data_IF_934145335816
#
_entry.id   IF_934145335816
#
_cell.length_a   1.000
_cell.length_b   1.000
_cell.length_c   1.000
_cell.angle_alpha   90.00
_cell.angle_beta   90.00
_cell.angle_gamma   90.00
#
_symmetry.space_group_name_H-M   'P 1'
#
loop_
_entity.id
_entity.type
_entity.pdbx_description
1 polymer ?
#
# COMPACT_ATOMS: atom_id res chain seq x y z
N UNK A 1 37.03 -66.02 -2.59
CA UNK A 1 35.80 -65.93 -3.61
C UNK A 1 34.99 -64.66 -3.38
N UNK A 2 35.17 -63.98 -3.79
CA UNK A 2 34.44 -62.36 -3.81
C UNK A 2 33.41 -62.19 -4.35
N UNK A 3 32.21 -62.13 -3.91
CA UNK A 3 31.26 -61.87 -4.46
C UNK A 3 29.80 -61.85 -3.27
N UNK A 4 30.38 -60.84 -2.40
CA UNK A 4 28.97 -59.37 -1.51
C UNK A 4 29.44 -57.97 -1.57
N UNK A 5 29.97 -57.85 -3.04
CA UNK A 5 30.37 -56.11 -3.28
C UNK A 5 29.16 -55.53 -4.38
N UNK A 6 28.71 -56.05 -4.93
CA UNK A 6 27.75 -56.11 -5.76
C UNK A 6 26.45 -55.70 -5.63
N UNK A 7 25.74 -56.52 -4.57
CA UNK A 7 24.14 -56.26 -3.97
C UNK A 7 24.08 -54.55 -3.54
N UNK A 8 25.41 -54.80 -1.96
CA UNK A 8 24.93 -53.35 -1.57
C UNK A 8 25.55 -52.24 -1.74
N UNK A 9 26.01 -51.99 -3.24
CA UNK A 9 26.38 -50.78 -4.21
C UNK A 9 25.00 -50.73 -4.64
N UNK A 10 24.31 -51.91 -5.34
CA UNK A 10 22.61 -51.46 -6.03
C UNK A 10 21.67 -50.91 -5.30
N UNK A 11 21.43 -51.67 -4.03
CA UNK A 11 20.90 -51.38 -3.14
C UNK A 11 20.99 -49.58 -2.37
N UNK A 12 22.19 -49.48 -2.67
CA UNK A 12 22.71 -48.00 -1.98
C UNK A 12 22.35 -46.71 -3.53
N UNK A 13 22.18 -47.08 -4.93
CA UNK A 13 22.05 -46.34 -5.71
C UNK A 13 20.48 -45.91 -5.75
N UNK A 14 19.90 -47.47 -5.25
CA UNK A 14 18.64 -47.49 -5.75
C UNK A 14 17.94 -46.63 -4.59
N UNK A 15 18.34 -46.50 -3.37
CA UNK A 15 17.76 -45.46 -1.97
C UNK A 15 18.17 -43.91 -2.75
N UNK A 16 19.69 -44.21 -3.37
CA UNK A 16 19.52 -42.58 -3.69
C UNK A 16 19.03 -41.96 -4.67
N UNK A 17 18.27 -42.60 -5.70
CA UNK A 17 17.46 -42.23 -6.98
C UNK A 17 16.27 -42.28 -5.98
N UNK A 18 15.94 -42.90 -5.68
CA UNK A 18 14.25 -42.64 -4.90
C UNK A 18 14.58 -41.50 -3.63
N UNK A 19 15.54 -41.39 -2.80
CA UNK A 19 15.68 -39.86 -2.36
C UNK A 19 15.84 -38.85 -3.74
N UNK A 20 16.11 -39.34 -4.45
CA UNK A 20 16.27 -38.03 -5.50
C UNK A 20 14.92 -37.83 -5.94
N UNK A 21 14.20 -38.42 -6.53
CA UNK A 21 13.19 -38.33 -7.14
C UNK A 21 12.16 -37.57 -6.02
N UNK A 22 12.17 -37.83 -4.79
CA UNK A 22 11.49 -37.63 -3.64
C UNK A 22 11.74 -36.25 -3.35
N UNK A 23 12.38 -35.43 -3.77
CA UNK A 23 13.62 -34.55 -3.82
C UNK A 23 12.93 -33.24 -4.97
N UNK A 24 13.08 -34.20 -6.15
CA UNK A 24 12.57 -33.49 -7.07
C UNK A 24 10.84 -33.37 -7.29
N UNK A 25 10.37 -34.45 -6.76
CA UNK A 25 8.73 -34.35 -6.48
C UNK A 25 8.57 -33.29 -5.33
N UNK A 26 8.86 -32.83 -4.09
CA UNK A 26 9.24 -31.54 -3.28
C UNK A 26 9.40 -30.41 -3.71
N UNK A 27 10.49 -30.42 -4.52
CA UNK A 27 10.65 -28.86 -5.17
C UNK A 27 9.75 -28.54 -6.52
N UNK A 28 9.06 -29.87 -7.25
CA UNK A 28 8.11 -29.93 -8.07
C UNK A 28 6.58 -28.97 -7.38
N UNK A 29 6.36 -29.67 -6.30
CA UNK A 29 4.82 -29.38 -5.66
C UNK A 29 4.97 -27.71 -4.55
N UNK A 30 6.58 -27.52 -4.24
CA UNK A 30 7.04 -26.52 -3.85
C UNK A 30 6.24 -25.16 -5.18
N UNK A 31 7.45 -25.49 -6.56
CA UNK A 31 6.92 -24.46 -7.52
C UNK A 31 5.67 -24.39 -8.11
N UNK A 32 5.11 -25.46 -7.56
CA UNK A 32 3.45 -25.47 -8.51
C UNK A 32 2.59 -24.32 -7.15
N UNK A 33 2.84 -24.44 -5.86
CA UNK A 33 2.43 -23.77 -5.01
C UNK A 33 2.53 -22.48 -4.92
N UNK A 34 3.41 -21.73 -5.55
CA UNK A 34 4.22 -20.08 -5.52
C UNK A 34 3.69 -20.18 -6.43
N UNK A 35 3.43 -20.83 -8.12
CA UNK A 35 2.59 -20.50 -9.08
C UNK A 35 1.33 -20.11 -8.77
N UNK A 36 0.55 -21.06 -8.05
CA UNK A 36 -0.98 -20.67 -7.17
C UNK A 36 -1.17 -19.11 -6.68
N UNK A 37 0.24 -19.30 -5.79
CA UNK A 37 -0.19 -17.74 -4.90
C UNK A 37 0.04 -16.95 -5.58
N UNK A 38 1.13 -16.62 -6.85
CA UNK A 38 1.15 -16.03 -8.01
C UNK A 38 0.52 -15.73 -8.47
N UNK A 39 -0.71 -16.49 -9.36
CA UNK A 39 -1.86 -16.16 -9.67
C UNK A 39 -3.45 -15.52 -8.85
N UNK A 40 -3.08 -16.33 -7.92
CA UNK A 40 -4.50 -15.54 -6.74
C UNK A 40 -4.09 -14.22 -6.59
N UNK A 41 -3.03 -13.74 -6.67
CA UNK A 41 -2.52 -12.55 -6.01
C UNK A 41 -2.70 -11.62 -7.14
N UNK A 42 -2.15 -11.67 -8.78
CA UNK A 42 -2.74 -11.44 -9.36
C UNK A 42 -4.49 -11.16 -10.26
N UNK A 43 -5.10 -11.79 -9.70
CA UNK A 43 -6.93 -12.35 -9.42
C UNK A 43 -6.93 -10.93 -8.22
N UNK A 44 -6.56 -10.74 -7.60
CA UNK A 44 -6.58 -9.94 -6.62
C UNK A 44 -6.69 -8.69 -6.65
N UNK A 45 -5.38 -8.38 -7.53
CA UNK A 45 -4.94 -6.86 -7.93
C UNK A 45 -6.04 -6.45 -9.21
N UNK A 46 -6.09 -7.51 -9.97
CA UNK A 46 -7.22 -7.23 -11.25
C UNK A 46 -8.24 -6.86 -10.62
N UNK A 47 -8.88 -7.47 -9.15
CA UNK A 47 -10.20 -7.04 -8.96
C UNK A 47 -10.10 -6.09 -7.83
N UNK A 48 -9.46 -5.54 -7.66
CA UNK A 48 -8.58 -4.00 -6.67
C UNK A 48 -8.62 -3.26 -8.01
N UNK A 49 -8.01 -3.33 -8.99
CA UNK A 49 -7.65 -2.39 -9.92
C UNK A 49 -8.70 -1.42 -10.79
N UNK A 50 -10.09 -2.49 -11.08
CA UNK A 50 -10.98 -2.88 -11.94
C UNK A 50 -11.76 -2.22 -10.98
N UNK A 51 -11.69 -2.14 -9.57
CA UNK A 51 -12.84 -1.36 -8.65
C UNK A 51 -13.51 -0.06 -8.94
N UNK A 52 -14.39 -0.27 -8.84
CA UNK A 52 -15.50 1.21 -9.21
C UNK A 52 -14.83 2.67 -8.57
N UNK A 53 -14.34 2.04 -7.18
CA UNK A 53 -13.78 2.67 -5.90
C UNK A 53 -11.95 3.05 -6.41
N UNK A 54 -11.74 2.16 -6.86
CA UNK A 54 -10.23 2.49 -6.62
C UNK A 54 -9.50 3.90 -7.10
N UNK A 55 -10.01 4.85 -8.20
CA UNK A 55 -9.68 5.98 -9.04
C UNK A 55 -9.76 6.83 -7.56
N UNK A 56 -10.97 6.67 -7.07
CA UNK A 56 -11.39 7.58 -6.21
C UNK A 56 -10.45 7.62 -4.59
N UNK A 57 -10.14 5.92 -4.23
CA UNK A 57 -8.87 5.47 -3.18
C UNK A 57 -7.69 6.27 -3.13
N UNK A 58 -7.31 6.16 -4.84
CA UNK A 58 -5.79 6.89 -5.34
C UNK A 58 -5.98 8.37 -4.97
N UNK A 59 -6.87 8.95 -5.60
CA UNK A 59 -7.22 10.53 -5.26
C UNK A 59 -7.19 10.93 -3.77
N UNK A 60 -8.20 10.26 -3.04
CA UNK A 60 -8.00 10.50 -1.54
C UNK A 60 -6.88 10.24 -1.06
N UNK A 61 -5.94 9.26 -1.08
CA UNK A 61 -4.84 9.24 -0.48
C UNK A 61 -3.65 10.05 -0.92
N UNK A 62 -3.27 10.29 -2.33
CA UNK A 62 -2.91 11.34 -3.21
C UNK A 62 -2.81 12.57 -2.54
N UNK A 63 -4.27 13.28 -2.04
CA UNK A 63 -4.47 14.55 -1.45
C UNK A 63 -4.23 14.24 -0.76
N UNK A 64 -4.22 13.13 0.90
CA UNK A 64 -3.55 13.38 1.87
C UNK A 64 -2.25 13.25 1.94
N UNK A 65 -1.33 12.72 1.18
CA UNK A 65 0.07 12.80 0.91
C UNK A 65 0.53 14.56 0.76
N UNK A 66 -0.23 15.32 -0.15
CA UNK A 66 0.38 16.13 -0.48
C UNK A 66 0.48 17.39 0.61
N UNK A 67 -0.93 17.50 1.88
CA UNK A 67 -1.32 17.74 3.04
C UNK A 67 -0.06 17.53 3.96
N UNK A 68 1.01 16.57 3.69
CA UNK A 68 2.23 16.14 4.23
C UNK A 68 3.32 16.69 3.70
N UNK A 69 3.48 16.89 2.49
CA UNK A 69 4.30 17.25 1.55
C UNK A 69 4.69 18.96 1.87
N UNK A 70 3.66 19.54 2.13
CA UNK A 70 3.88 20.85 2.34
C UNK A 70 3.87 21.94 1.22
N UNK A 71 3.92 21.24 -0.12
CA UNK A 71 3.51 21.30 -1.59
C UNK A 71 2.20 21.99 -1.74
N UNK A 72 1.73 23.36 -0.78
CA UNK A 72 0.43 24.26 -0.49
C UNK A 72 0.46 24.99 -2.23
N UNK A 73 1.25 24.98 -3.57
CA UNK A 73 1.91 25.70 -4.07
C UNK A 73 0.56 25.77 -5.49
N UNK A 74 0.07 24.14 -5.68
CA UNK A 74 -0.45 23.49 -6.82
C UNK A 74 -2.03 23.48 -6.57
N UNK A 75 -3.00 24.84 -6.66
CA UNK A 75 -4.16 25.06 -7.27
C UNK A 75 -5.15 23.92 -7.12
N UNK A 76 -5.88 23.84 -5.90
CA UNK A 76 -7.07 23.79 -6.29
C UNK A 76 -8.19 23.08 -7.52
N UNK A 77 -8.57 22.05 -7.44
CA UNK A 77 -9.05 20.88 -8.06
C UNK A 77 -10.35 19.81 -7.18
N UNK A 78 -11.21 20.18 -7.22
CA UNK A 78 -11.84 19.14 -7.27
C UNK A 78 -12.66 18.81 -5.31
N UNK A 79 -12.21 19.32 -4.60
CA UNK A 79 -13.22 19.33 -3.40
C UNK A 79 -14.17 18.80 -3.39
N UNK A 80 -15.43 19.53 -4.20
CA UNK A 80 -16.60 19.67 -3.63
C UNK A 80 -17.68 18.36 -4.81
N UNK A 81 -17.08 18.07 -5.35
CA UNK A 81 -17.55 16.80 -6.09
C UNK A 81 -17.54 15.00 -5.39
N UNK A 82 -16.23 15.10 -4.34
CA UNK A 82 -15.69 13.81 -3.80
C UNK A 82 -16.78 13.67 -2.60
N UNK A 83 -17.50 15.09 -1.66
CA UNK A 83 -18.41 14.82 -0.78
C UNK A 83 -19.62 14.64 -0.53
N UNK A 84 -20.53 14.06 -1.79
CA UNK A 84 -21.03 14.00 -1.92
C UNK A 84 -21.20 12.24 -2.44
N UNK A 85 -19.95 11.98 -2.85
CA UNK A 85 -19.92 10.94 -3.37
C UNK A 85 -19.70 9.49 -2.27
N UNK A 86 -19.00 10.47 -1.21
CA UNK A 86 -18.59 9.15 -0.17
C UNK A 86 -19.69 9.43 1.21
N UNK A 87 -20.61 10.24 1.08
CA UNK A 87 -21.24 10.40 2.09
C UNK A 87 -22.66 9.43 1.53
N UNK A 88 -23.14 9.58 0.22
CA UNK A 88 -23.92 8.49 -0.44
C UNK A 88 -23.39 6.62 -0.30
N UNK A 89 -21.98 7.05 -0.14
CA UNK A 89 -21.39 5.35 0.07
C UNK A 89 -21.50 5.23 1.37
N UNK A 90 -21.21 5.95 2.56
CA UNK A 90 -21.55 5.47 3.81
C UNK A 90 -23.58 5.37 3.93
N UNK A 91 -24.10 5.62 3.48
CA UNK A 91 -25.55 5.17 3.23
C UNK A 91 -25.75 3.72 2.53
N UNK A 92 -24.92 3.04 1.34
CA UNK A 92 -25.02 1.89 1.06
C UNK A 92 -25.43 0.63 2.62
N UNK A 93 -26.01 -0.67 2.36
CA UNK A 93 -26.27 -1.13 3.15
C UNK A 93 -25.05 -2.07 3.08
N UNK A 94 -24.41 -1.97 4.29
CA UNK A 94 -23.36 -2.51 4.77
C UNK A 94 -23.06 -4.01 4.68
N UNK A 95 -24.47 -4.35 4.88
CA UNK A 95 -25.06 -5.90 5.41
C UNK A 95 -24.92 -6.79 4.17
N UNK A 96 -24.59 -6.49 2.83
CA UNK A 96 -25.14 -6.74 1.66
C UNK A 96 -23.87 -6.11 0.13
N UNK A 97 -22.67 -5.55 1.15
CA UNK A 97 -21.36 -5.59 0.45
C UNK A 97 -20.13 -6.40 0.56
N UNK A 98 -19.28 -6.52 -0.50
CA UNK A 98 -18.24 -7.47 -0.59
C UNK A 98 -17.23 -6.59 0.17
N UNK A 99 -16.48 -7.64 0.99
CA UNK A 99 -15.46 -7.46 1.49
C UNK A 99 -14.50 -5.95 1.24
N UNK A 100 -14.11 -6.05 -0.19
CA UNK A 100 -13.39 -5.36 -0.93
C UNK A 100 -13.94 -3.93 -0.60
N UNK A 101 -15.64 -4.39 -1.29
CA UNK A 101 -16.09 -3.11 -1.15
C UNK A 101 -16.29 -1.79 0.29
N UNK A 102 -16.75 -2.57 1.52
CA UNK A 102 -16.25 -1.80 2.62
C UNK A 102 -15.01 -1.04 2.78
N UNK A 103 -13.61 -2.19 2.09
CA UNK A 103 -12.78 -1.47 2.35
C UNK A 103 -12.13 -0.51 1.78
N UNK A 104 -12.42 -0.35 0.58
CA UNK A 104 -12.67 0.63 -0.42
C UNK A 104 -13.20 2.23 0.04
N UNK A 105 -14.60 1.39 0.63
CA UNK A 105 -14.93 2.85 1.32
C UNK A 105 -14.06 3.01 2.77
N UNK A 106 -14.44 2.67 3.50
CA UNK A 106 -13.36 2.88 4.58
C UNK A 106 -12.21 3.45 4.57
N UNK A 107 -11.14 3.12 3.52
CA UNK A 107 -9.68 3.48 3.11
C UNK A 107 -9.90 5.16 2.80
N UNK A 108 -11.11 4.93 1.98
CA UNK A 108 -11.31 6.78 1.49
C UNK A 108 -12.08 7.39 2.65
N UNK A 109 -12.79 7.07 3.61
CA UNK A 109 -13.31 8.03 4.28
C UNK A 109 -12.12 7.95 5.82
N UNK A 110 -11.33 7.33 5.95
CA UNK A 110 -10.00 7.48 6.67
C UNK A 110 -9.23 8.00 6.37
N UNK A 111 -9.15 8.28 5.18
CA UNK A 111 -7.42 9.32 4.47
C UNK A 111 -8.38 10.62 4.75
N UNK A 112 -9.99 10.70 4.20
CA UNK A 112 -10.43 11.98 4.44
C UNK A 112 -10.64 12.71 5.65
N UNK A 113 -11.09 11.73 7.14
CA UNK A 113 -10.91 12.28 8.02
C UNK A 113 -9.27 12.48 8.52
N UNK A 114 -8.17 11.56 8.23
CA UNK A 114 -6.37 11.67 8.59
C UNK A 114 -6.48 13.39 7.77
N UNK A 115 -6.83 13.63 6.67
CA UNK A 115 -6.34 15.18 5.99
C UNK A 115 -6.97 16.02 6.55
N UNK A 116 -8.18 16.55 6.69
CA UNK A 116 -9.06 16.96 7.94
C UNK A 116 -8.35 17.63 9.25
N UNK A 117 -7.98 16.24 9.79
CA UNK A 117 -7.15 16.85 11.17
C UNK A 117 -6.21 16.91 10.83
N UNK A 118 -4.92 16.63 9.53
CA UNK A 118 -3.91 17.20 9.50
C UNK A 118 -3.51 18.49 9.13
N UNK A 119 -4.72 18.80 8.14
CA UNK A 119 -4.21 20.60 7.30
C UNK A 119 -4.50 21.57 8.23
N UNK A 120 -5.19 21.64 9.08
CA UNK A 120 -5.15 22.76 9.93
C UNK A 120 -3.78 22.91 11.12
N UNK A 121 -3.47 21.89 11.70
CA UNK A 121 -2.25 22.29 12.48
C UNK A 121 -0.91 22.18 11.78
N UNK A 122 -0.76 21.84 10.22
CA UNK A 122 0.50 21.86 9.24
C UNK A 122 0.20 23.14 8.79
N UNK A 123 -0.68 24.17 8.34
CA UNK A 123 -0.85 25.18 8.12
C UNK A 123 -0.46 26.43 9.30
N UNK A 124 -1.36 26.06 10.50
CA UNK A 124 -0.85 26.30 11.69
C UNK A 124 0.78 26.75 11.59
N UNK A 125 1.51 25.77 11.68
CA UNK A 125 2.66 25.42 12.17
C UNK A 125 3.78 26.31 11.18
N UNK A 126 3.22 26.14 9.64
CA UNK A 126 4.35 26.84 8.32
C UNK A 126 3.89 28.28 8.92
N UNK A 127 2.43 28.82 8.71
CA UNK A 127 2.57 30.55 9.26
C UNK A 127 3.07 30.81 10.34
N UNK A 128 3.10 29.94 11.44
CA UNK A 128 3.74 30.25 12.78
C UNK A 128 5.70 30.64 12.76
N UNK A 129 5.87 29.35 11.35
CA UNK A 129 7.57 29.26 11.39
C UNK A 129 7.75 30.95 10.24
N UNK A 130 6.79 31.03 9.02
CA UNK A 130 7.37 32.38 8.52
C UNK A 130 6.91 33.43 8.91
N UNK A 131 6.38 33.45 10.40
CA UNK A 131 5.67 34.65 11.20
C UNK A 131 7.28 34.93 12.15
N UNK A 132 7.44 34.12 12.32
CA UNK A 132 9.26 33.75 13.03
C UNK A 132 10.60 34.44 12.11
N UNK A 133 10.38 34.08 11.04
CA UNK A 133 11.29 34.30 10.21
C UNK A 133 11.13 35.76 9.77
N UNK A 134 9.77 35.99 9.27
CA UNK A 134 9.98 37.36 8.92
C UNK A 134 9.91 38.24 10.15
N UNK A 135 10.11 38.25 11.87
CA UNK A 135 10.75 38.95 12.69
C UNK A 135 12.39 38.40 13.02
N UNK A 136 12.70 37.42 12.62
CA UNK A 136 14.22 37.54 12.36
C UNK A 136 14.85 38.59 11.50
N UNK A 137 14.50 38.82 10.41
CA UNK A 137 15.05 39.41 9.20
C UNK A 137 14.91 40.75 9.84
N UNK A 138 13.59 41.05 10.35
CA UNK A 138 13.61 42.53 10.42
C UNK A 138 13.95 43.09 11.62
N UNK A 139 14.60 42.08 12.21
CA UNK A 139 15.64 42.51 13.65
C UNK A 139 17.00 42.84 13.01
N UNK A 140 17.13 41.60 12.43
CA UNK A 140 18.51 41.69 11.50
C UNK A 140 19.16 42.96 10.39
N UNK A 141 17.93 43.51 9.85
CA UNK A 141 18.01 44.59 8.78
C UNK A 141 17.78 45.93 9.77
N UNK A 142 16.87 45.92 10.89
CA UNK A 142 17.17 46.73 11.34
C UNK A 142 18.52 47.30 12.36
N UNK A 143 18.71 46.42 12.92
CA UNK A 143 20.57 46.72 13.50
C UNK A 143 21.62 46.55 12.68
N UNK A 144 21.51 46.56 11.06
CA UNK A 144 22.56 47.36 10.01
C UNK A 144 22.27 48.47 9.97
N UNK A 145 21.46 49.39 10.29
CA UNK A 145 21.17 50.93 9.97
C UNK A 145 21.91 51.47 11.01
N UNK A 146 23.03 52.35 10.56
CA UNK A 146 24.13 53.00 11.68
C UNK A 146 23.07 54.37 12.03
#
# INVERSE_FOLDING_TARGET
>A
MEVKKGENSFLENMKQEINQNIKEEEEEEEEEEEEEEEEEEDILKKRISSHPLYELLLHSHLSCLKVCSGEFDSLEIMNTADDLSLTKLSLHDKATSSELDQFMEAYCLTLRELKEAMERPLTETHRFVDSVYTQLNDIVLSSSLP
#
